data_IF_512817879338
#
_entry.id   IF_512817879338
#
_cell.length_a   1.000
_cell.length_b   1.000
_cell.length_c   1.000
_cell.angle_alpha   90.00
_cell.angle_beta   90.00
_cell.angle_gamma   90.00
#
_symmetry.space_group_name_H-M   'P 1'
#
loop_
_entity.id
_entity.type
_entity.pdbx_description
1 polymer ?
#
# COMPACT_ATOMS: atom_id res chain seq x y z
N UNK A 1 -32.66 6.01 -8.29
CA UNK A 1 -31.63 6.44 -7.14
C UNK A 1 -30.98 7.15 -8.78
N UNK A 2 -31.11 8.62 -8.72
CA UNK A 2 -30.68 9.68 -9.58
C UNK A 2 -29.18 9.80 -9.31
N UNK A 3 -28.17 8.97 -10.26
CA UNK A 3 -26.99 9.22 -10.07
C UNK A 3 -26.33 10.20 -10.75
N UNK A 4 -26.24 11.78 -10.02
CA UNK A 4 -25.54 12.71 -10.30
C UNK A 4 -24.27 12.69 -10.53
N UNK A 5 -23.79 13.11 -11.91
CA UNK A 5 -22.24 13.21 -12.30
C UNK A 5 -21.79 15.01 -12.18
N UNK A 6 -20.72 14.90 -11.98
CA UNK A 6 -19.99 15.94 -11.58
C UNK A 6 -18.80 15.90 -12.05
N UNK A 7 -18.53 16.90 -12.97
CA UNK A 7 -16.69 17.22 -13.54
C UNK A 7 -16.25 17.56 -12.44
N UNK A 8 -15.45 16.78 -12.32
CA UNK A 8 -14.09 16.98 -11.34
C UNK A 8 -13.19 18.13 -12.14
N UNK A 9 -12.48 18.90 -11.36
CA UNK A 9 -11.68 20.44 -11.72
C UNK A 9 -10.65 19.38 -12.00
N UNK A 10 -9.50 19.79 -13.38
CA UNK A 10 -8.15 19.47 -13.48
C UNK A 10 -7.31 19.32 -11.88
N UNK A 11 -7.11 20.32 -11.50
CA UNK A 11 -6.68 20.35 -9.88
C UNK A 11 -6.84 19.58 -8.90
N UNK A 12 -8.24 19.08 -8.72
CA UNK A 12 -8.69 18.21 -7.97
C UNK A 12 -8.09 16.89 -8.01
N UNK A 13 -7.91 16.33 -9.69
CA UNK A 13 -7.76 15.18 -9.71
C UNK A 13 -5.92 14.94 -10.07
N UNK A 14 -5.34 16.34 -10.52
CA UNK A 14 -3.49 16.14 -10.12
C UNK A 14 -2.75 15.56 -9.45
N UNK A 15 -3.20 15.04 -7.92
CA UNK A 15 -2.73 14.61 -6.89
C UNK A 15 -3.44 13.44 -7.10
N UNK A 16 -4.08 12.70 -7.39
CA UNK A 16 -4.21 11.64 -7.92
C UNK A 16 -3.97 11.00 -9.58
N UNK A 17 -3.55 11.78 -10.04
CA UNK A 17 -2.56 11.32 -11.43
C UNK A 17 -1.11 11.30 -10.69
N UNK A 18 -0.17 11.99 -9.54
CA UNK A 18 0.76 12.21 -8.77
C UNK A 18 1.35 10.54 -8.52
N UNK A 19 0.20 10.01 -7.61
CA UNK A 19 -0.11 8.79 -7.24
C UNK A 19 -0.21 7.95 -8.37
N UNK A 20 -0.67 7.85 -9.05
CA UNK A 20 -0.61 6.89 -10.45
C UNK A 20 0.84 6.92 -11.02
N UNK A 21 1.73 8.18 -11.17
CA UNK A 21 2.34 7.70 -11.90
C UNK A 21 3.77 7.54 -10.77
N UNK A 22 4.04 7.91 -9.29
CA UNK A 22 4.51 7.57 -8.46
C UNK A 22 4.42 5.86 -8.14
N UNK A 23 3.42 5.24 -8.27
CA UNK A 23 2.94 3.89 -8.54
C UNK A 23 3.76 3.13 -9.40
N UNK A 24 3.83 3.68 -10.92
CA UNK A 24 4.61 3.16 -11.90
C UNK A 24 5.53 3.53 -11.95
N UNK A 25 6.92 4.27 -11.23
CA UNK A 25 7.96 4.35 -10.74
C UNK A 25 8.53 3.52 -9.69
N UNK A 26 7.64 2.84 -8.63
CA UNK A 26 7.88 2.49 -7.84
C UNK A 26 8.43 0.91 -8.09
N UNK A 27 7.02 0.35 -9.17
CA UNK A 27 6.93 -1.01 -9.71
C UNK A 27 8.49 -0.88 -10.66
N UNK A 28 9.03 -0.34 -11.20
CA UNK A 28 10.09 -0.12 -12.22
C UNK A 28 11.33 -0.32 -10.92
N UNK A 29 11.16 0.78 -9.91
CA UNK A 29 12.37 0.38 -9.00
C UNK A 29 12.46 -0.79 -8.48
N UNK A 30 11.17 -1.17 -8.24
CA UNK A 30 11.67 -2.63 -7.08
C UNK A 30 11.83 -3.68 -7.93
N UNK A 31 11.90 -3.93 -9.29
CA UNK A 31 11.82 -4.57 -10.70
C UNK A 31 13.24 -4.94 -11.24
N UNK A 32 13.99 -3.66 -11.00
CA UNK A 32 15.17 -3.72 -10.99
C UNK A 32 15.72 -3.92 -9.66
N UNK A 33 15.28 -3.68 -8.54
CA UNK A 33 16.12 -4.60 -7.19
C UNK A 33 16.40 -6.24 -7.39
N UNK A 34 17.60 -7.00 -7.74
CA UNK A 34 17.79 -8.57 -7.64
C UNK A 34 17.65 -9.20 -6.26
N UNK A 35 18.42 -9.89 -6.11
CA UNK A 35 18.73 -10.57 -4.50
C UNK A 35 19.61 -9.50 -4.00
N UNK A 36 19.75 -9.49 -2.30
CA UNK A 36 19.96 -8.75 -2.01
C UNK A 36 21.73 -8.90 -1.85
N UNK A 37 22.72 -8.00 -1.87
CA UNK A 37 24.21 -7.77 -1.95
C UNK A 37 24.50 -8.54 -0.67
N UNK A 38 25.94 -8.84 -1.23
CA UNK A 38 26.99 -9.42 0.21
C UNK A 38 26.84 -8.15 1.00
N UNK A 39 27.41 -8.10 2.09
CA UNK A 39 27.08 -7.39 3.02
C UNK A 39 25.83 -6.52 3.94
N UNK A 40 24.72 -6.51 2.29
CA UNK A 40 23.36 -5.75 3.05
C UNK A 40 22.53 -6.57 4.40
N UNK A 41 21.46 -5.64 4.38
CA UNK A 41 20.97 -5.78 5.81
C UNK A 41 20.18 -7.26 5.29
N UNK A 42 19.45 -7.30 4.21
CA UNK A 42 18.65 -8.47 4.42
C UNK A 42 19.50 -9.91 3.73
N UNK A 43 21.25 -9.70 3.30
CA UNK A 43 22.14 -10.88 3.72
C UNK A 43 22.12 -11.56 4.89
N UNK A 44 22.36 -10.44 5.68
CA UNK A 44 22.74 -11.17 7.18
C UNK A 44 20.95 -11.13 7.69
N UNK A 45 20.11 -10.76 7.84
CA UNK A 45 18.76 -11.34 7.98
C UNK A 45 18.37 -12.60 7.64
N UNK A 46 18.50 -12.98 6.09
CA UNK A 46 18.12 -13.89 5.84
C UNK A 46 18.86 -15.46 6.13
N UNK A 47 20.40 -14.87 6.65
CA UNK A 47 21.51 -15.77 7.48
C UNK A 47 20.82 -16.45 8.65
N UNK A 48 20.11 -15.76 9.35
CA UNK A 48 19.66 -15.84 10.89
C UNK A 48 18.34 -16.82 10.59
N UNK A 49 17.49 -16.83 9.09
CA UNK A 49 16.46 -17.76 9.37
C UNK A 49 16.28 -18.19 7.77
N UNK A 50 17.22 -19.17 6.86
CA UNK A 50 17.35 -19.30 5.92
C UNK A 50 16.49 -20.22 5.43
N UNK A 51 15.21 -20.94 5.68
CA UNK A 51 14.24 -21.55 5.37
C UNK A 51 13.37 -20.65 4.71
N UNK A 52 13.16 -19.30 5.44
CA UNK A 52 12.03 -18.62 4.47
C UNK A 52 12.41 -17.14 4.36
N UNK A 53 12.66 -16.49 3.44
CA UNK A 53 13.95 -15.48 3.36
C UNK A 53 12.67 -14.11 3.64
N UNK A 54 13.08 -13.54 4.43
CA UNK A 54 12.94 -12.41 4.88
C UNK A 54 12.64 -11.20 3.56
N UNK A 55 13.60 -11.00 2.93
CA UNK A 55 13.53 -10.29 1.74
C UNK A 55 12.88 -10.78 0.53
N UNK A 56 12.23 -11.92 0.54
CA UNK A 56 11.41 -12.43 -0.18
C UNK A 56 9.69 -12.04 0.17
N UNK A 57 9.11 -11.56 1.49
CA UNK A 57 8.47 -11.81 1.77
C UNK A 57 8.10 -9.95 1.71
N UNK A 58 9.12 -9.49 1.85
CA UNK A 58 8.92 -8.03 2.00
C UNK A 58 9.00 -7.69 0.85
N UNK A 59 9.57 -7.95 -0.69
CA UNK A 59 9.32 -7.93 -1.56
C UNK A 59 7.79 -8.13 -2.22
N UNK A 60 7.38 -9.41 -1.77
CA UNK A 60 5.87 -9.29 -2.03
C UNK A 60 4.54 -8.96 -1.13
N UNK A 61 5.13 -8.01 -0.03
CA UNK A 61 4.15 -7.56 0.04
C UNK A 61 4.26 -5.76 -0.03
N UNK A 62 5.27 -5.43 -0.83
CA UNK A 62 5.40 -4.10 -1.58
C UNK A 62 5.08 -4.58 -3.24
N UNK A 63 5.09 -5.47 -3.88
CA UNK A 63 4.81 -5.57 -4.97
C UNK A 63 3.37 -5.82 -5.05
N UNK A 64 2.53 -6.76 -3.95
CA UNK A 64 0.92 -6.85 -4.03
C UNK A 64 0.38 -4.98 -3.71
N UNK A 65 1.03 -4.33 -2.87
CA UNK A 65 0.70 -3.10 -2.70
C UNK A 65 0.70 -2.39 -3.89
N UNK A 66 2.08 -2.82 -4.63
CA UNK A 66 2.24 -1.57 -6.01
C UNK A 66 0.77 -2.19 -6.64
N UNK A 67 0.16 -3.70 -6.73
CA UNK A 67 -0.44 -4.19 -8.12
C UNK A 67 -2.11 -3.20 -7.86
N UNK A 68 -2.47 -3.04 -6.23
CA UNK A 68 -3.35 -2.13 -6.29
C UNK A 68 -3.62 -0.90 -6.07
N UNK A 69 -2.30 0.13 -6.44
CA UNK A 69 -2.10 1.33 -6.91
C UNK A 69 -1.74 1.39 -8.59
N UNK A 70 -1.35 0.28 -9.06
CA UNK A 70 -1.04 0.49 -10.26
C UNK A 70 -2.66 -0.18 -11.42
N UNK A 71 -3.78 -0.55 -10.70
CA UNK A 71 -4.97 -0.83 -10.82
C UNK A 71 -5.76 0.76 -10.73
N UNK A 72 -5.50 1.34 -9.58
CA UNK A 72 -5.97 2.71 -9.65
C UNK A 72 -5.13 3.19 -10.68
N UNK A 73 -4.10 3.54 -10.77
CA UNK A 73 -2.88 4.80 -11.97
C UNK A 73 -3.70 4.58 -13.41
N UNK A 74 -4.20 2.89 -14.11
CA UNK A 74 -4.50 2.31 -15.15
C UNK A 74 -6.30 2.96 -15.46
N UNK A 75 -6.74 3.19 -14.06
CA UNK A 75 -8.07 3.79 -13.94
C UNK A 75 -7.92 5.68 -14.12
N UNK A 76 -7.24 5.59 -13.71
CA UNK A 76 -7.57 7.33 -13.08
C UNK A 76 -6.13 8.00 -14.81
N UNK A 77 -5.03 7.43 -14.34
CA UNK A 77 -4.07 8.07 -15.92
C UNK A 77 -3.55 7.19 -16.96
N UNK A 78 -4.69 6.37 -17.48
CA UNK A 78 -4.26 5.61 -18.67
C UNK A 78 -3.10 6.29 -19.46
N UNK A 79 -2.49 5.19 -20.25
CA UNK A 79 -1.45 5.22 -20.80
C UNK A 79 -1.47 5.55 -22.44
N UNK A 80 -3.10 4.79 -22.73
CA UNK A 80 -3.83 5.12 -24.03
C UNK A 80 -5.18 5.36 -23.81
N UNK A 81 -5.34 6.30 -24.79
CA UNK A 81 -6.85 7.26 -24.61
C UNK A 81 -8.13 6.03 -26.03
N UNK A 82 -8.65 6.16 -25.41
CA UNK A 82 -9.82 5.91 -27.02
C UNK A 82 -10.71 7.08 -26.68
N UNK A 83 -10.41 8.23 -27.91
CA UNK A 83 -11.09 9.30 -28.46
C UNK A 83 -12.55 9.18 -27.63
N UNK A 84 -13.16 10.09 -26.74
CA UNK A 84 -14.47 9.85 -25.96
C UNK A 84 -14.56 9.06 -25.11
N UNK A 85 -13.57 8.27 -24.50
CA UNK A 85 -13.57 7.51 -23.08
C UNK A 85 -13.76 8.26 -21.95
N UNK A 86 -14.67 8.44 -21.34
CA UNK A 86 -15.33 9.10 -20.04
C UNK A 86 -14.55 7.66 -18.56
N UNK A 87 -13.97 8.72 -18.00
CA UNK A 87 -13.44 8.06 -16.91
C UNK A 87 -14.37 8.10 -15.39
N UNK A 88 -15.10 7.10 -15.33
CA UNK A 88 -16.33 7.59 -14.07
C UNK A 88 -15.42 7.05 -12.31
N UNK A 89 -15.10 8.43 -11.88
CA UNK A 89 -14.79 7.68 -10.30
C UNK A 89 -15.63 7.56 -9.13
N UNK A 90 -15.47 6.70 -8.85
CA UNK A 90 -16.65 6.08 -8.03
C UNK A 90 -15.59 5.95 -6.71
N UNK A 91 -16.24 6.37 -5.32
CA UNK A 91 -15.88 6.01 -4.29
C UNK A 91 -15.14 4.98 -3.61
N UNK A 92 -16.26 3.84 -3.49
CA UNK A 92 -15.45 2.69 -3.17
C UNK A 92 -14.75 2.15 -2.86
N UNK A 93 -14.07 1.67 -4.57
CA UNK A 93 -13.20 1.15 -4.99
C UNK A 93 -11.98 1.85 -4.79
N UNK A 94 -11.53 3.15 -4.69
CA UNK A 94 -10.12 3.87 -4.58
C UNK A 94 -10.08 3.42 -2.75
N UNK A 95 -11.10 3.22 -2.27
CA UNK A 95 -10.73 3.24 -0.69
C UNK A 95 -10.35 2.02 -0.21
N UNK A 96 -10.93 0.80 -1.58
CA UNK A 96 -10.89 -0.55 -1.06
C UNK A 96 -8.89 -0.62 -1.70
N UNK A 97 -8.44 -0.24 -2.84
CA UNK A 97 -7.23 -0.35 -3.21
C UNK A 97 -6.31 0.58 -2.61
N UNK A 98 -6.43 1.26 -1.83
CA UNK A 98 -5.67 2.26 -1.10
C UNK A 98 -5.26 1.51 -0.08
N UNK A 99 -6.73 0.92 0.96
CA UNK A 99 -6.46 -0.06 2.16
C UNK A 99 -5.46 -0.92 1.75
N UNK A 100 -5.71 -2.06 0.77
CA UNK A 100 -5.15 -3.11 0.69
C UNK A 100 -3.62 -2.43 0.24
N UNK A 101 -3.24 -1.19 -0.27
CA UNK A 101 -2.24 -1.05 -0.26
C UNK A 101 -1.62 -0.45 0.71
N UNK A 102 -1.73 0.05 1.60
CA UNK A 102 -1.32 0.50 3.23
C UNK A 102 -0.93 -0.52 3.76
N UNK A 103 -2.13 -1.45 3.74
CA UNK A 103 -1.97 -2.68 4.53
C UNK A 103 -0.94 -3.82 3.96
N UNK A 104 -0.56 -4.04 2.54
CA UNK A 104 0.32 -4.71 2.22
C UNK A 104 1.66 -4.07 2.24
N UNK A 105 1.68 -2.56 2.66
CA UNK A 105 3.52 -2.26 1.85
C UNK A 105 3.56 -1.95 3.91
N UNK A 106 2.32 -1.89 4.47
CA UNK A 106 2.86 -1.51 6.11
C UNK A 106 3.75 -2.91 6.95
N UNK A 107 3.16 -4.26 6.28
CA UNK A 107 3.73 -5.11 6.53
C UNK A 107 5.40 -5.03 6.46
N UNK A 108 5.87 -4.78 5.32
CA UNK A 108 7.15 -4.68 4.96
C UNK A 108 8.25 -3.71 5.32
N UNK A 109 7.36 -2.68 5.37
CA UNK A 109 8.34 -1.47 6.27
C UNK A 109 7.95 -1.74 7.93
N UNK A 110 7.64 -2.78 7.98
CA UNK A 110 7.23 -2.58 9.88
C UNK A 110 8.53 -3.97 10.02
N UNK A 111 8.47 -5.05 9.26
CA UNK A 111 9.80 -6.09 9.13
C UNK A 111 10.99 -4.96 9.54
N UNK A 112 11.14 -3.94 7.90
CA UNK A 112 12.21 -3.20 8.00
C UNK A 112 12.36 -2.14 8.93
N UNK A 113 11.57 -2.27 10.29
CA UNK A 113 11.84 -0.83 10.86
C UNK A 113 12.32 -1.30 12.07
N UNK A 114 13.25 -2.14 12.02
CA UNK A 114 14.47 -2.58 13.22
C UNK A 114 15.48 -2.27 13.12
N UNK A 115 16.78 -2.26 13.82
CA UNK A 115 17.82 -1.85 14.06
C UNK A 115 18.97 -2.97 14.51
N UNK A 116 18.31 -4.22 14.64
CA UNK A 116 18.90 -5.38 14.39
C UNK A 116 18.53 -6.25 13.38
N UNK A 117 18.96 -7.27 12.74
CA UNK A 117 18.87 -7.94 11.67
C UNK A 117 18.14 -9.16 12.82
N UNK A 118 17.99 -9.49 14.18
CA UNK A 118 17.25 -10.70 14.74
C UNK A 118 15.64 -9.96 15.51
N UNK A 119 15.54 -8.83 15.18
CA UNK A 119 14.27 -7.84 15.09
C UNK A 119 13.85 -8.15 14.11
N UNK A 120 14.56 -7.55 12.67
CA UNK A 120 13.72 -8.39 11.62
C UNK A 120 13.44 -9.74 11.41
N UNK A 121 13.94 -10.43 11.35
CA UNK A 121 13.53 -11.99 11.44
C UNK A 121 12.23 -12.52 12.65
N UNK A 122 12.52 -11.62 13.77
CA UNK A 122 11.59 -12.04 15.06
C UNK A 122 9.98 -11.04 14.03
N UNK A 123 10.12 -10.07 13.67
CA UNK A 123 8.45 -9.74 13.21
C UNK A 123 8.24 -10.35 12.04
N UNK A 124 9.32 -10.60 10.40
CA UNK A 124 9.05 -11.60 9.76
C UNK A 124 8.42 -12.32 10.34
N UNK A 125 9.18 -13.75 11.40
CA UNK A 125 8.35 -14.79 11.76
C UNK A 125 6.96 -14.74 12.77
N UNK A 126 6.98 -13.38 13.10
CA UNK A 126 5.43 -13.18 14.06
C UNK A 126 5.02 -13.70 12.72
N UNK A 127 4.67 -12.89 11.88
CA UNK A 127 3.90 -12.99 10.00
C UNK A 127 3.60 -14.02 9.62
N UNK A 128 4.78 -14.46 9.34
CA UNK A 128 4.44 -15.98 8.56
C UNK A 128 4.09 -17.12 9.64
N UNK A 129 3.81 -16.50 10.69
CA UNK A 129 3.18 -17.38 11.90
C UNK A 129 1.35 -16.85 11.54
N UNK A 130 1.45 -16.08 11.68
CA UNK A 130 -0.12 -15.08 11.94
C UNK A 130 -0.85 -15.74 9.96
N UNK A 131 0.30 -15.78 9.00
CA UNK A 131 -0.27 -16.08 7.70
C UNK A 131 -0.86 -17.61 7.79
N UNK A 132 0.11 -18.41 8.11
CA UNK A 132 -0.24 -19.83 8.61
C UNK A 132 -1.64 -20.41 8.94
N UNK A 133 -1.74 -19.04 10.35
CA UNK A 133 -3.26 -19.26 10.74
C UNK A 133 -4.07 -18.87 10.46
N UNK A 134 -3.88 -17.56 9.35
CA UNK A 134 -4.88 -17.31 8.38
C UNK A 134 -5.24 -18.60 7.39
N UNK A 135 -4.27 -18.91 6.72
CA UNK A 135 -4.30 -20.54 6.17
C UNK A 135 -4.79 -21.33 6.42
N UNK A 136 -5.11 -21.82 7.92
CA UNK A 136 -5.28 -22.64 8.57
C UNK A 136 -6.95 -22.43 8.94
N UNK A 137 -7.37 -21.60 8.96
CA UNK A 137 -8.61 -21.36 9.42
C UNK A 137 -9.40 -21.28 8.10
N UNK A 138 -8.76 -20.71 7.03
CA UNK A 138 -9.16 -20.78 5.62
C UNK A 138 -9.39 -22.47 5.35
N UNK A 139 -8.58 -23.29 5.82
CA UNK A 139 -8.85 -24.72 4.93
C UNK A 139 -10.04 -25.40 5.38
N UNK A 140 -10.10 -26.16 4.44
CA UNK A 140 -11.66 -26.93 4.62
C UNK A 140 -11.58 -28.24 4.97
N UNK A 141 -10.55 -28.95 4.93
CA UNK A 141 -9.94 -30.30 4.64
C UNK A 141 -9.39 -30.20 6.32
N UNK A 142 -9.57 -31.35 6.57
CA UNK A 142 -8.67 -32.15 8.31
C UNK A 142 -7.28 -32.20 8.06
N UNK A 143 -7.17 -32.54 6.79
CA UNK A 143 -5.49 -33.18 6.16
C UNK A 143 -5.31 -32.13 6.32
N UNK A 144 -5.11 -30.78 5.50
CA UNK A 144 -4.45 -29.54 5.84
C UNK A 144 -4.49 -28.28 6.87
N UNK A 145 -5.83 -28.66 7.82
CA UNK A 145 -5.23 -28.56 8.75
C UNK A 145 -4.19 -29.00 9.73
N UNK A 146 -3.77 -30.08 9.54
CA UNK A 146 -3.22 -30.99 10.52
C UNK A 146 -1.78 -30.59 9.62
N UNK A 147 -1.71 -30.54 8.48
CA UNK A 147 -0.57 -29.87 7.89
C UNK A 147 0.30 -28.72 8.29
N UNK A 148 -0.93 -27.85 8.40
CA UNK A 148 -0.64 -26.49 9.00
C UNK A 148 -0.29 -26.20 10.32
N UNK A 149 -0.48 -27.06 11.07
CA UNK A 149 -0.19 -26.98 12.64
C UNK A 149 1.10 -27.99 12.19
N UNK A 150 1.50 -28.89 12.01
CA UNK A 150 3.21 -29.08 11.73
C UNK A 150 3.70 -28.53 11.01
N UNK A 151 3.34 -27.78 9.82
CA UNK A 151 4.32 -26.63 9.60
C UNK A 151 4.62 -25.74 10.53
N UNK A 152 3.45 -25.26 11.06
CA UNK A 152 4.14 -24.17 12.28
C UNK A 152 4.69 -24.75 13.35
N UNK A 153 4.64 -26.00 13.73
CA UNK A 153 5.55 -26.66 14.94
C UNK A 153 6.96 -26.81 14.46
N UNK A 154 7.29 -27.01 13.17
CA UNK A 154 8.46 -26.69 12.02
C UNK A 154 9.31 -25.58 11.88
N UNK A 155 8.45 -24.76 11.92
CA UNK A 155 9.17 -23.59 11.70
C UNK A 155 9.58 -22.68 13.10
N UNK A 156 8.52 -22.84 14.35
CA UNK A 156 9.44 -22.74 15.33
C UNK A 156 10.23 -24.02 15.82
N UNK A 157 10.44 -24.80 15.67
CA UNK A 157 11.97 -25.50 15.73
C UNK A 157 12.48 -25.13 15.09
N UNK A 158 12.69 -24.81 13.73
CA UNK A 158 13.98 -24.47 12.72
C UNK A 158 14.28 -22.96 13.74
N UNK A 159 13.28 -21.80 14.06
CA UNK A 159 13.47 -20.15 14.48
C UNK A 159 14.40 -21.02 15.95
N UNK A 160 14.14 -21.41 16.70
CA UNK A 160 14.85 -22.32 18.02
C UNK A 160 16.27 -22.23 17.80
N UNK A 161 16.50 -23.29 16.56
CA UNK A 161 17.95 -24.46 16.11
C UNK A 161 18.41 -22.98 15.62
N UNK A 162 18.20 -21.90 14.77
CA UNK A 162 18.80 -21.11 14.07
C UNK A 162 19.00 -19.88 15.19
N UNK A 163 18.95 -19.28 15.91
CA UNK A 163 18.83 -18.02 16.21
C UNK A 163 18.68 -17.95 18.07
N UNK A 164 18.78 -19.64 18.65
CA UNK A 164 19.01 -19.71 20.34
C UNK A 164 17.11 -19.25 20.90
N UNK A 165 17.39 -18.55 21.92
CA UNK A 165 16.02 -18.36 23.12
C UNK A 165 15.37 -16.77 22.11
N UNK A 166 14.94 -16.65 20.44
CA UNK A 166 14.23 -15.96 19.76
C UNK A 166 13.05 -15.82 19.90
N UNK A 167 12.14 -14.95 20.98
CA UNK A 167 11.15 -14.67 21.29
C UNK A 167 10.35 -14.09 20.60
N UNK A 168 9.68 -14.85 19.69
CA UNK A 168 8.45 -14.60 18.22
C UNK A 168 7.12 -14.02 19.02
N UNK A 169 7.21 -12.56 18.97
CA UNK A 169 6.08 -11.96 19.50
C UNK A 169 4.88 -12.27 18.36
N UNK A 170 3.56 -11.78 19.39
CA UNK A 170 2.44 -11.96 18.32
C UNK A 170 2.12 -10.65 17.29
N UNK A 171 1.67 -11.00 16.13
CA UNK A 171 1.31 -9.88 15.03
C UNK A 171 0.49 -9.17 15.55
N UNK A 172 1.16 -7.87 15.40
CA UNK A 172 -0.06 -6.51 16.14
C UNK A 172 -1.20 -6.47 15.11
N UNK A 173 -1.62 -6.93 14.27
CA UNK A 173 -2.91 -7.02 13.69
C UNK A 173 -2.46 -5.80 12.59
N UNK A 174 -3.53 -6.03 11.30
CA UNK A 174 -3.43 -5.20 10.03
C UNK A 174 -3.50 -3.30 10.83
N UNK A 175 -4.51 -2.87 11.92
CA UNK A 175 -4.44 -1.38 12.11
C UNK A 175 -2.81 -1.45 13.16
N UNK A 176 -2.15 -2.10 14.08
CA UNK A 176 -1.21 -2.07 14.38
C UNK A 176 0.14 -1.28 13.53
N UNK A 177 0.11 -2.61 12.58
CA UNK A 177 0.98 -2.56 11.62
C UNK A 177 0.81 -1.15 10.80
N UNK A 178 -0.19 -0.71 10.39
CA UNK A 178 -0.43 0.55 9.13
C UNK A 178 -0.12 1.92 10.35
N UNK A 179 -0.66 1.49 11.67
CA UNK A 179 -0.40 2.61 12.60
C UNK A 179 1.27 2.83 12.91
N UNK A 180 1.84 1.74 13.10
CA UNK A 180 3.27 2.26 12.92
C UNK A 180 4.39 2.33 11.70
N UNK A 181 3.68 1.86 10.60
CA UNK A 181 4.01 1.84 9.37
C UNK A 181 4.10 3.82 9.34
N UNK A 182 2.92 3.83 9.44
CA UNK A 182 3.26 5.59 9.39
C UNK A 182 3.89 6.92 10.09
N UNK A 183 3.85 6.26 11.27
CA UNK A 183 4.57 6.60 12.17
C UNK A 183 6.15 6.50 11.90
N UNK A 184 6.36 5.77 11.46
CA UNK A 184 7.80 5.33 10.36
C UNK A 184 8.06 6.45 9.42
N UNK A 185 6.96 6.44 8.90
CA UNK A 185 7.16 6.84 7.53
C UNK A 185 7.15 8.60 7.91
N UNK A 186 6.16 8.91 8.82
CA UNK A 186 6.15 10.51 9.47
C UNK A 186 8.05 10.98 9.96
N UNK A 187 8.21 9.94 10.83
CA UNK A 187 9.46 10.17 11.37
C UNK A 187 10.80 10.46 10.99
N UNK A 188 10.72 9.49 9.14
CA UNK A 188 12.13 9.49 8.43
C UNK A 188 12.25 9.73 7.40
N UNK A 189 10.52 10.11 7.02
CA UNK A 189 10.53 10.83 5.79
C UNK A 189 9.89 12.34 5.90
N UNK A 190 9.74 12.93 4.57
CA UNK A 190 8.76 14.27 4.07
C UNK A 190 7.75 13.99 3.53
N UNK A 191 6.98 13.70 5.03
CA UNK A 191 5.44 13.75 4.64
C UNK A 191 4.41 14.76 4.77
N UNK A 192 3.13 14.78 4.91
CA UNK A 192 2.26 15.79 5.69
C UNK A 192 2.20 15.40 7.13
N UNK A 193 2.72 16.32 8.09
CA UNK A 193 2.19 16.33 9.42
C UNK A 193 0.64 15.38 9.78
N UNK A 194 -0.18 15.37 9.37
CA UNK A 194 -1.14 14.46 9.53
C UNK A 194 -1.19 13.00 9.72
N UNK A 195 -0.27 12.92 8.88
CA UNK A 195 0.52 11.69 8.86
C UNK A 195 1.22 10.90 10.08
N UNK A 196 1.39 11.56 11.09
CA UNK A 196 2.50 11.22 12.49
C UNK A 196 1.17 11.24 12.99
N UNK A 197 -0.06 11.50 12.77
CA UNK A 197 -1.29 11.56 14.14
C UNK A 197 -1.64 10.04 14.06
N UNK A 198 -1.39 9.25 15.11
CA UNK A 198 -2.16 7.42 14.97
C UNK A 198 -3.71 7.78 14.89
N UNK A 199 -4.40 8.43 14.82
CA UNK A 199 -5.76 8.87 15.11
C UNK A 199 -6.41 9.05 13.84
N UNK A 200 -5.92 10.20 13.32
CA UNK A 200 -5.94 10.14 11.78
C UNK A 200 -6.03 8.89 10.72
N UNK A 201 -4.64 7.98 10.64
CA UNK A 201 -4.62 7.07 10.03
C UNK A 201 -5.65 6.09 10.60
N UNK A 202 -6.31 5.59 11.72
CA UNK A 202 -6.99 4.71 12.22
C UNK A 202 -8.18 4.96 11.29
N UNK A 203 -8.61 6.57 11.71
CA UNK A 203 -9.82 6.79 10.59
C UNK A 203 -10.34 6.71 9.30
N UNK A 204 -8.91 6.91 8.98
CA UNK A 204 -8.62 6.75 7.57
C UNK A 204 -8.76 5.03 7.26
N UNK A 205 -8.39 4.39 7.82
CA UNK A 205 -8.28 2.68 7.89
C UNK A 205 -9.36 2.46 7.81
N UNK A 206 -10.31 2.79 9.37
CA UNK A 206 -11.43 2.32 8.99
C UNK A 206 -12.51 2.73 8.33
N UNK A 207 -12.76 3.77 7.97
CA UNK A 207 -13.39 4.38 6.79
C UNK A 207 -13.49 3.60 5.47
N UNK A 208 -11.79 3.53 4.76
CA UNK A 208 -11.60 2.76 4.19
C UNK A 208 -12.10 1.01 4.16
N UNK A 209 -12.07 0.50 5.31
CA UNK A 209 -12.68 -0.79 5.46
C UNK A 209 -14.27 -0.64 5.45
N UNK A 210 -14.76 0.19 6.08
CA UNK A 210 -16.15 0.65 6.21
C UNK A 210 -17.09 0.52 4.45
N UNK A 211 -16.43 1.32 3.93
CA UNK A 211 -16.29 1.36 2.80
C UNK A 211 -16.38 -0.06 1.42
N UNK A 212 -15.77 -0.46 1.79
CA UNK A 212 -15.03 -1.57 1.29
C UNK A 212 -16.36 -2.61 1.81
N UNK A 213 -16.48 -2.83 3.03
CA UNK A 213 -18.09 -3.65 3.67
C UNK A 213 -19.46 -3.09 3.43
N UNK A 214 -19.24 -1.96 2.22
CA UNK A 214 -20.57 -1.03 2.21
C UNK A 214 -21.67 -0.65 3.52
N UNK A 215 -20.70 0.17 4.28
CA UNK A 215 -21.22 0.13 5.46
C UNK A 215 -21.85 1.74 5.47
N UNK A 216 -22.63 2.20 6.31
CA UNK A 216 -23.96 3.33 5.84
C UNK A 216 -22.75 5.09 6.51
N UNK A 217 -21.95 4.47 7.13
CA UNK A 217 -21.76 5.75 7.82
C UNK A 217 -20.15 6.01 6.98
N UNK A 218 -19.67 5.81 6.17
CA UNK A 218 -18.62 5.87 5.57
C UNK A 218 -19.39 6.60 3.88
N UNK A 219 -20.51 5.89 3.68
CA UNK A 219 -21.16 6.95 3.00
C UNK A 219 -21.81 8.12 3.15
N UNK A 220 -21.36 8.51 4.52
CA UNK A 220 -21.99 9.64 5.00
C UNK A 220 -21.15 10.64 5.50
N UNK A 221 -20.10 10.39 5.42
CA UNK A 221 -19.13 11.35 6.14
C UNK A 221 -17.83 11.53 5.05
N UNK A 222 -17.74 10.25 4.09
CA UNK A 222 -17.04 10.42 2.91
C UNK A 222 -17.31 10.87 1.41
N UNK A 223 -18.53 10.99 1.49
CA UNK A 223 -19.40 12.05 0.37
C UNK A 223 -20.20 13.26 0.69
N UNK A 224 -19.95 14.04 0.06
CA UNK A 224 -21.31 15.21 -0.40
C UNK A 224 -22.48 14.75 -0.19
N UNK A 225 -22.98 14.93 0.56
CA UNK A 225 -24.31 14.42 0.46
C UNK A 225 -25.19 15.71 0.06
N UNK A 226 -25.90 15.71 -0.40
CA UNK A 226 -27.04 17.06 -1.20
C UNK A 226 -28.42 16.62 -0.77
N UNK A 227 -29.27 17.13 -0.25
CA UNK A 227 -30.80 16.73 -0.31
C UNK A 227 -31.54 17.25 -1.51
N UNK A 228 -32.02 16.88 -1.91
CA UNK A 228 -33.28 16.39 -3.10
C UNK A 228 -34.78 16.98 -2.53
N UNK A 229 -35.75 16.45 -3.10
CA UNK A 229 -37.10 16.83 -3.00
C UNK A 229 -37.08 16.08 -1.39
N UNK A 230 -38.11 16.66 -0.73
CA UNK A 230 -38.74 16.06 0.45
C UNK A 230 -39.76 14.71 -0.32
N UNK A 231 -39.44 14.11 0.48
CA UNK A 231 -40.40 12.78 -0.02
C UNK A 231 -41.50 12.14 1.49
N UNK A 232 -41.28 12.79 2.73
CA UNK A 232 -41.90 13.03 4.16
C UNK A 232 -41.48 14.14 4.72
N UNK A 233 -42.26 15.00 5.43
CA UNK A 233 -41.83 15.27 6.86
C UNK A 233 -40.44 15.36 7.13
N UNK A 234 -39.78 16.38 7.18
CA UNK A 234 -38.02 16.07 7.62
C UNK A 234 -37.49 15.27 6.73
N UNK A 235 -37.72 14.26 5.79
CA UNK A 235 -37.22 13.39 5.06
C UNK A 235 -36.90 13.56 3.32
N UNK A 236 -35.50 13.56 2.81
CA UNK A 236 -35.10 14.38 1.85
C UNK A 236 -34.74 12.96 0.88
N UNK A 237 -34.85 13.05 -0.81
CA UNK A 237 -34.37 12.30 -1.49
C UNK A 237 -32.73 12.41 -1.39
N UNK A 238 -31.63 11.86 -1.39
CA UNK A 238 -30.41 11.53 -1.12
C UNK A 238 -29.58 12.03 -2.15
N UNK A 239 -28.80 12.96 -2.85
CA UNK A 239 -28.02 12.03 -4.17
C UNK A 239 -26.36 12.32 -3.62
N UNK A 240 -25.53 11.59 -3.84
CA UNK A 240 -24.47 11.44 -3.21
C UNK A 240 -23.26 11.43 -4.29
N UNK A 241 -22.22 12.28 -3.76
CA UNK A 241 -20.68 12.68 -4.59
C UNK A 241 -19.69 12.48 -3.78
N UNK A 242 -18.76 10.97 -4.39
CA UNK A 242 -17.53 11.16 -3.64
C UNK A 242 -17.11 12.39 -2.89
N UNK A 243 -16.32 12.54 -2.29
CA UNK A 243 -15.41 13.73 -1.74
C UNK A 243 -13.90 13.32 -2.15
N UNK A 244 -14.20 14.49 -2.64
CA UNK A 244 -12.52 14.19 -3.48
C UNK A 244 -10.67 14.48 -2.80
N UNK A 245 -11.19 15.03 -1.19
CA UNK A 245 -10.58 15.96 -0.48
C UNK A 245 -10.42 13.90 0.45
N UNK A 246 -11.12 13.39 0.49
CA UNK A 246 -11.69 12.08 1.41
C UNK A 246 -10.61 11.11 0.17
N UNK A 247 -10.79 11.21 -0.72
CA UNK A 247 -9.91 9.99 -1.55
C UNK A 247 -8.48 10.38 -1.99
N UNK A 248 -8.14 11.80 -1.73
CA UNK A 248 -6.91 12.17 -2.08
C UNK A 248 -5.76 11.82 -0.51
N UNK A 249 -6.94 11.97 0.40
CA UNK A 249 -6.02 11.69 2.13
C UNK A 249 -5.68 10.09 1.95
N UNK A 250 -6.39 9.26 1.53
CA UNK A 250 -6.07 7.58 1.47
C UNK A 250 -5.42 7.68 0.50
N UNK A 251 -5.05 7.83 -1.11
CA UNK A 251 -4.73 8.05 -1.98
C UNK A 251 -2.90 8.31 -1.73
N UNK A 252 -2.49 9.64 -0.83
CA UNK A 252 -1.38 10.02 -0.34
C UNK A 252 -0.94 8.78 1.01
N UNK A 253 -1.40 8.60 1.78
CA UNK A 253 -1.45 7.74 3.32
C UNK A 253 -0.79 6.10 2.32
N UNK A 254 -1.48 5.93 1.12
CA UNK A 254 -1.06 4.36 0.82
C UNK A 254 0.57 4.70 -0.10
N UNK A 255 0.54 5.81 -0.88
CA UNK A 255 1.72 6.49 -1.88
C UNK A 255 2.79 6.37 -0.71
N UNK A 256 2.77 7.47 0.14
CA UNK A 256 3.69 7.20 1.44
C UNK A 256 4.22 5.72 1.84
N UNK A 257 3.35 5.03 2.08
CA UNK A 257 3.99 4.15 2.62
C UNK A 257 4.35 3.49 1.60
N UNK A 258 3.94 3.19 0.77
CA UNK A 258 4.75 2.20 -0.45
C UNK A 258 6.19 3.00 -1.38
N UNK A 259 6.21 4.38 -1.11
CA UNK A 259 7.31 4.85 -1.20
C UNK A 259 8.22 4.67 -0.28
N UNK A 260 8.05 5.17 0.60
CA UNK A 260 9.23 4.92 2.15
C UNK A 260 9.24 3.14 1.93
N UNK A 261 8.77 2.07 1.72
CA UNK A 261 8.75 1.04 1.92
C UNK A 261 9.48 0.21 1.07
N UNK A 262 9.24 0.44 -0.41
CA UNK A 262 10.65 0.43 -2.08
C UNK A 262 11.64 0.79 -1.09
N UNK A 263 12.00 2.14 -1.07
CA UNK A 263 13.36 2.84 -1.00
C UNK A 263 13.78 2.01 0.37
N UNK A 264 13.39 1.68 1.33
CA UNK A 264 13.81 1.27 2.25
C UNK A 264 14.24 -0.42 1.57
N UNK A 265 13.61 -0.84 1.00
CA UNK A 265 13.94 -1.95 0.40
C UNK A 265 15.32 -2.25 -0.26
N UNK A 266 15.18 -0.92 -1.22
CA UNK A 266 16.92 -0.92 -1.72
C UNK A 266 17.77 -0.84 -1.03
N UNK A 267 17.58 -0.07 0.07
CA UNK A 267 18.45 0.29 0.80
C UNK A 267 19.03 -1.12 2.04
N UNK A 268 17.92 -1.74 2.24
CA UNK A 268 18.06 -3.17 2.21
C UNK A 268 18.46 -4.52 2.03
N UNK A 269 18.38 -4.14 0.81
CA UNK A 269 19.21 -4.71 -0.39
C UNK A 269 20.41 -4.76 -0.72
N UNK A 270 20.76 -3.40 -0.30
CA UNK A 270 22.17 -3.11 -0.76
C UNK A 270 22.60 -2.26 -1.77
N UNK A 271 21.40 -1.74 -2.50
CA UNK A 271 21.12 -0.91 -3.98
C UNK A 271 21.17 0.55 -3.53
N UNK A 272 21.38 0.97 -2.13
CA UNK A 272 21.02 2.85 -1.46
C UNK A 272 22.30 3.21 -2.84
N UNK A 273 23.42 2.83 -2.88
CA UNK A 273 24.67 3.44 -4.29
C UNK A 273 23.80 3.50 -5.29
N UNK A 274 23.35 2.81 -5.82
CA UNK A 274 22.34 3.13 -7.03
C UNK A 274 21.11 3.18 -7.40
N UNK A 275 20.68 3.93 -5.84
CA UNK A 275 19.32 4.47 -5.87
C UNK A 275 19.08 5.41 -7.36
N UNK A 276 20.00 6.25 -7.37
CA UNK A 276 19.76 7.59 -8.25
C UNK A 276 19.68 7.30 -9.50
N UNK A 277 20.90 5.96 -10.06
CA UNK A 277 20.70 5.83 -11.79
C UNK A 277 19.53 4.84 -11.62
N UNK A 278 19.22 3.78 -10.46
CA UNK A 278 18.09 3.48 -11.24
C UNK A 278 16.67 4.40 -11.19
N UNK A 279 16.41 5.28 -10.11
CA UNK A 279 15.54 5.96 -10.76
C UNK A 279 15.54 6.91 -11.67
N UNK A 280 16.65 7.49 -11.94
CA UNK A 280 16.54 8.12 -13.25
C UNK A 280 16.38 7.57 -14.38
N UNK A 281 16.66 5.99 -14.67
CA UNK A 281 16.13 4.98 -15.68
C UNK A 281 14.85 4.70 -15.28
N UNK A 282 14.24 4.59 -14.68
CA UNK A 282 12.78 4.40 -14.17
C UNK A 282 11.66 5.65 -14.37
N UNK A 283 12.52 6.83 -14.63
CA UNK A 283 11.72 8.07 -14.48
C UNK A 283 11.81 8.21 -16.55
N UNK A 284 12.96 7.50 -17.05
CA UNK A 284 13.30 7.79 -18.77
C UNK A 284 12.29 6.79 -18.83
N UNK A 285 12.09 5.87 -18.84
CA UNK A 285 11.21 4.81 -19.28
C UNK A 285 9.85 5.49 -19.12
N UNK A 286 9.18 5.87 -18.02
CA UNK A 286 7.79 6.07 -17.45
C UNK A 286 7.88 7.07 -18.24
N UNK A 287 8.69 8.29 -18.66
CA UNK A 287 8.12 9.81 -19.58
C UNK A 287 8.00 8.91 -21.17
N UNK A 288 8.52 8.20 -21.24
CA UNK A 288 8.19 7.63 -23.05
C UNK A 288 6.70 6.99 -22.89
N UNK A 289 6.42 6.83 -21.99
CA UNK A 289 4.72 5.96 -22.17
C UNK A 289 3.92 7.19 -21.40
N UNK A 290 4.09 7.94 -20.83
CA UNK A 290 3.08 8.90 -20.89
C UNK A 290 2.84 9.92 -21.42
N UNK A 291 1.80 10.04 -22.05
CA UNK A 291 0.78 10.75 -23.05
C UNK A 291 0.89 12.55 -22.92
N UNK A 292 1.80 12.72 -23.69
CA UNK A 292 1.68 14.40 -23.50
C UNK A 292 0.74 15.74 -23.55
N UNK A 293 0.55 16.25 -22.44
CA UNK A 293 -0.32 17.34 -22.68
C UNK A 293 -0.22 17.48 -23.87
N UNK A 294 -1.59 18.14 -24.79
CA UNK A 294 -1.58 19.00 -25.99
C UNK A 294 -2.40 20.94 -25.20
N UNK A 295 -2.54 20.51 -23.87
CA UNK A 295 -3.40 21.68 -23.63
C UNK A 295 -2.11 22.44 -22.77
N UNK A 296 -0.85 22.34 -22.88
CA UNK A 296 -0.12 22.92 -22.21
C UNK A 296 0.76 23.57 -23.25
N UNK A 297 1.10 25.01 -23.46
CA UNK A 297 2.31 25.82 -24.98
C UNK A 297 4.07 24.64 -24.45
N UNK A 298 4.39 24.05 -25.34
CA UNK A 298 5.49 23.88 -25.44
C UNK A 298 6.76 24.32 -24.70
N UNK A 299 6.65 24.85 -23.68
CA UNK A 299 8.27 25.06 -23.18
C UNK A 299 9.25 24.78 -23.99
N UNK A 300 9.12 25.74 -24.74
CA UNK A 300 10.77 25.37 -25.82
C UNK A 300 11.95 25.39 -25.01
N UNK A 301 12.81 24.73 -24.73
CA UNK A 301 13.82 24.39 -24.36
C UNK A 301 14.91 25.18 -24.77
N UNK A 302 15.56 25.72 -23.66
CA UNK A 302 16.03 26.84 -23.08
C UNK A 302 18.03 25.63 -22.78
#
# INVERSE_FOLDING_TARGET
MVVKRIEISRETIEPWVAVAQSSRLLEDILSQIKEPRQGSNFEKVNALYPYERSSDWCREFLSAGIEHMLLWASHVAPLSFNPGAEVTHTFRPVQTLSRAAVESAAHAVWIMDQSTAQGCVQRHLSVVLDDLEQQRKAAQESERKTYLVEAKSLLLKRAEASSGEMKIDRFPGYMGLVKQAASTVAAKGKVDTNMADPAVVERLWRASAGSAHGKRWPALELQVVEPGREIAPGTFETSRIPNPEAITKILNLANAVLTYGVFRFVDYSGYEPDLAPIMAAAQERLSKKIPRRTDVPSSSPN
#
